data_IF_699171676682
#
_entry.id   IF_699171676682
#
_cell.length_a   1.000
_cell.length_b   1.000
_cell.length_c   1.000
_cell.angle_alpha   90.00
_cell.angle_beta   90.00
_cell.angle_gamma   90.00
#
_symmetry.space_group_name_H-M   'P 1'
#
loop_
_entity.id
_entity.type
_entity.pdbx_description
1 polymer ?
#
# COMPACT_ATOMS: atom_id res chain seq x y z
N UNK A 1 -7.57 -1.64 -28.62
CA UNK A 1 -8.15 -2.86 -26.97
C UNK A 1 -6.47 -2.52 -26.05
N UNK A 2 -5.34 -3.02 -26.38
CA UNK A 2 -4.32 -2.40 -25.77
C UNK A 2 -3.37 -1.55 -25.37
N UNK A 3 -4.56 -0.54 -25.35
CA UNK A 3 -4.45 0.60 -24.77
C UNK A 3 -5.18 0.83 -23.23
N UNK A 4 -6.09 0.04 -23.44
CA UNK A 4 -7.15 -0.15 -22.10
C UNK A 4 -6.66 -0.98 -20.70
N UNK A 5 -5.60 -2.13 -21.29
CA UNK A 5 -5.29 -3.01 -20.90
C UNK A 5 -4.11 -2.50 -19.73
N UNK A 6 -2.86 -1.89 -20.90
CA UNK A 6 -2.27 -1.31 -20.25
C UNK A 6 -2.37 -0.26 -19.32
N UNK A 7 -3.79 0.80 -19.03
CA UNK A 7 -4.36 1.12 -18.21
C UNK A 7 -5.02 0.68 -16.81
N UNK A 8 -4.88 -0.49 -17.22
CA UNK A 8 -5.74 -1.54 -16.11
C UNK A 8 -4.41 -1.75 -15.14
N UNK A 9 -3.76 -2.21 -16.07
CA UNK A 9 -1.97 -2.44 -15.12
C UNK A 9 -1.22 -2.05 -14.57
N UNK A 10 -1.72 -0.70 -14.90
CA UNK A 10 -0.81 0.49 -14.04
C UNK A 10 -1.22 0.79 -13.27
N UNK A 11 -3.12 0.66 -13.09
CA UNK A 11 -3.83 1.09 -11.63
C UNK A 11 -3.32 0.02 -11.25
N UNK A 12 -3.41 -1.62 -11.37
CA UNK A 12 -3.35 -2.78 -10.71
C UNK A 12 -1.80 -2.43 -9.77
N UNK A 13 -0.70 -2.19 -10.83
CA UNK A 13 0.43 -2.03 -10.24
C UNK A 13 0.62 -0.72 -8.88
N UNK A 14 -0.25 0.15 -8.84
CA UNK A 14 -0.13 0.91 -7.83
C UNK A 14 -0.52 0.42 -6.88
N UNK A 15 -1.66 -0.58 -6.88
CA UNK A 15 -2.68 -1.21 -5.74
C UNK A 15 -1.81 -2.40 -5.37
N UNK A 16 -0.90 -2.61 -5.75
CA UNK A 16 0.66 -3.79 -5.65
C UNK A 16 1.50 -3.04 -4.93
N UNK A 17 1.74 -1.69 -5.13
CA UNK A 17 2.84 -1.33 -4.35
C UNK A 17 2.32 -0.53 -3.19
N UNK A 18 1.41 -0.36 -3.06
CA UNK A 18 0.39 0.24 -1.77
C UNK A 18 0.59 -1.22 -1.04
N UNK A 19 -0.25 -2.58 -1.51
CA UNK A 19 -0.08 -3.61 -0.30
C UNK A 19 1.01 -3.73 -0.02
N UNK A 20 2.67 -4.09 -1.27
CA UNK A 20 3.57 -4.29 -0.71
C UNK A 20 3.85 -3.36 0.55
N UNK A 21 3.92 -1.99 0.55
CA UNK A 21 4.48 -1.06 1.45
C UNK A 21 3.49 -1.24 2.80
N UNK A 22 2.32 -1.49 2.79
CA UNK A 22 1.34 -1.78 3.85
C UNK A 22 1.75 -3.50 4.22
N UNK A 23 2.81 -4.10 3.73
CA UNK A 23 2.65 -5.79 4.30
C UNK A 23 4.01 -5.07 5.55
N UNK A 24 5.34 -4.56 4.54
CA UNK A 24 6.53 -4.64 5.05
C UNK A 24 6.32 -3.04 6.50
N UNK A 25 4.80 -2.15 6.37
CA UNK A 25 4.71 -1.81 7.77
C UNK A 25 4.24 -2.81 9.00
N UNK A 26 3.18 -3.51 8.45
CA UNK A 26 2.55 -4.52 9.38
C UNK A 26 4.04 -5.46 9.92
N UNK A 27 4.64 -5.98 8.96
CA UNK A 27 5.73 -6.51 9.86
C UNK A 27 6.56 -5.94 10.92
N UNK A 28 6.79 -4.73 10.39
CA UNK A 28 7.51 -3.78 11.17
C UNK A 28 6.73 -3.69 12.74
N UNK A 29 5.67 -2.80 12.59
CA UNK A 29 4.95 -2.62 13.67
C UNK A 29 4.88 -4.14 14.54
N UNK A 30 4.60 -5.40 14.40
CA UNK A 30 3.95 -6.75 14.73
C UNK A 30 5.34 -6.79 15.68
N UNK A 31 6.57 -6.93 14.35
CA UNK A 31 8.01 -7.58 14.87
C UNK A 31 8.71 -6.48 15.78
N UNK A 32 9.22 -5.91 15.22
CA UNK A 32 10.53 -5.12 16.25
C UNK A 32 9.69 -4.08 17.71
N UNK A 33 8.62 -3.66 16.85
CA UNK A 33 7.51 -3.01 17.72
C UNK A 33 6.77 -3.30 18.97
N UNK A 34 6.46 -4.63 18.77
CA UNK A 34 5.71 -5.34 19.68
C UNK A 34 4.28 -5.34 19.67
N UNK A 35 3.63 -4.63 17.88
CA UNK A 35 2.54 -4.31 18.68
C UNK A 35 1.24 -5.35 17.99
N UNK A 36 0.54 -5.34 18.90
CA UNK A 36 -0.82 -6.51 18.78
C UNK A 36 -1.01 -7.19 17.27
N UNK A 37 -0.67 -7.79 17.04
CA UNK A 37 -1.41 -8.20 15.24
C UNK A 37 -2.74 -8.19 15.62
N UNK A 38 -3.64 -7.26 14.65
CA UNK A 38 -4.57 -7.36 14.15
C UNK A 38 -5.02 -7.38 12.90
N UNK A 39 -6.67 -7.87 12.48
CA UNK A 39 -7.00 -7.70 11.23
C UNK A 39 -6.58 -6.33 10.44
N UNK A 40 -7.53 -5.30 11.51
CA UNK A 40 -7.80 -4.12 11.94
C UNK A 40 -6.16 -3.02 11.57
N UNK A 41 -5.49 -3.54 12.68
CA UNK A 41 -3.78 -3.08 12.08
C UNK A 41 -3.05 -3.44 10.13
N UNK A 42 -3.69 -4.47 10.40
CA UNK A 42 -2.68 -5.15 8.93
C UNK A 42 -3.80 -4.08 7.72
N UNK A 43 -5.10 -4.05 8.23
CA UNK A 43 -6.01 -3.37 6.88
C UNK A 43 -5.56 -1.48 7.30
N UNK A 44 -5.17 -1.39 8.39
CA UNK A 44 -4.40 0.24 8.84
C UNK A 44 -3.27 0.51 8.18
N UNK A 45 -2.25 -0.12 8.15
CA UNK A 45 -1.27 -0.53 7.01
C UNK A 45 -1.43 -0.12 6.08
N UNK A 46 -2.34 -1.11 4.99
CA UNK A 46 -2.10 -1.01 3.86
C UNK A 46 -3.08 0.51 3.58
N UNK A 47 -4.06 0.90 4.06
CA UNK A 47 -4.72 2.04 3.51
C UNK A 47 -3.20 3.30 3.92
N UNK A 48 -2.23 3.27 4.74
CA UNK A 48 -1.43 3.91 4.68
C UNK A 48 -0.43 3.97 4.02
N UNK A 49 -0.08 2.61 3.33
CA UNK A 49 0.14 2.34 2.30
C UNK A 49 -0.22 2.85 0.64
N UNK A 50 -0.85 3.00 0.81
CA UNK A 50 -1.80 3.62 0.17
C UNK A 50 -1.78 4.73 -0.05
N UNK A 51 -2.52 5.69 1.05
CA UNK A 51 -2.25 6.85 1.41
C UNK A 51 -1.01 7.26 0.53
N UNK A 52 0.10 6.80 1.55
CA UNK A 52 1.79 7.23 0.72
C UNK A 52 1.97 7.32 -1.10
N UNK A 53 1.10 6.21 -1.80
CA UNK A 53 0.95 5.88 -3.37
C UNK A 53 0.05 6.98 -3.58
N UNK A 54 -0.71 7.41 -3.23
CA UNK A 54 -1.49 8.33 -3.81
C UNK A 54 -0.67 10.27 -3.80
N UNK A 55 -0.04 9.80 -2.64
CA UNK A 55 0.84 11.32 -2.49
C UNK A 55 2.02 11.66 -3.07
N UNK A 56 3.00 10.11 -3.41
CA UNK A 56 3.58 10.44 -4.28
C UNK A 56 3.06 10.72 -5.47
N UNK A 57 2.08 10.02 -6.06
CA UNK A 57 1.63 10.30 -7.03
C UNK A 57 1.06 11.58 -7.53
N UNK A 58 0.12 12.47 -6.85
CA UNK A 58 -0.50 13.81 -6.93
C UNK A 58 0.81 14.80 -6.77
N UNK A 59 1.86 14.29 -6.36
CA UNK A 59 3.10 15.20 -5.55
C UNK A 59 3.35 15.82 -4.09
N UNK A 60 4.29 15.63 -3.66
CA UNK A 60 4.76 15.97 -2.60
C UNK A 60 4.49 17.49 -2.69
N UNK A 61 3.91 18.46 -2.45
CA UNK A 61 3.86 19.97 -2.70
C UNK A 61 4.12 20.51 -4.04
#
# INVERSE_FOLDING_TARGET
MSNLVIEILLRLAKAGLAAVIGVILFVVLVGPLEATASAELALLCWLSGAALVLLVETGFI
#
